data_IF_758257208752
#
_entry.id   IF_758257208752
#
_cell.length_a   1.000
_cell.length_b   1.000
_cell.length_c   1.000
_cell.angle_alpha   90.00
_cell.angle_beta   90.00
_cell.angle_gamma   90.00
#
_symmetry.space_group_name_H-M   'P 1'
#
loop_
_entity.id
_entity.type
_entity.pdbx_description
1 polymer ?
#
# COMPACT_ATOMS: atom_id res chain seq x y z
N UNK A 1 -19.29 -4.40 -20.27
CA UNK A 1 -18.63 -5.19 -19.70
C UNK A 1 -17.47 -4.90 -20.08
N UNK A 2 -16.53 -5.34 -20.98
CA UNK A 2 -15.16 -5.04 -21.52
C UNK A 2 -14.73 -3.87 -21.19
N UNK A 3 -15.67 -2.79 -21.68
CA UNK A 3 -14.89 -1.23 -21.43
C UNK A 3 -14.95 -0.72 -19.98
N UNK A 4 -15.32 -1.37 -19.41
CA UNK A 4 -15.46 -1.42 -17.59
C UNK A 4 -13.80 -2.24 -17.26
N UNK A 5 -13.53 -3.61 -17.53
CA UNK A 5 -12.98 -4.26 -17.04
C UNK A 5 -11.39 -3.68 -17.29
N UNK A 6 -11.50 -3.39 -18.92
CA UNK A 6 -10.10 -2.83 -19.37
C UNK A 6 -10.07 -1.20 -18.67
N UNK A 7 -10.86 -0.22 -18.61
CA UNK A 7 -11.15 1.06 -17.82
C UNK A 7 -9.64 0.76 -16.39
N UNK A 8 -10.97 -0.20 -15.63
CA UNK A 8 -10.19 -1.00 -13.87
C UNK A 8 -9.05 -1.54 -14.62
N UNK A 9 -8.55 -1.94 -15.55
CA UNK A 9 -7.21 -2.55 -15.43
C UNK A 9 -6.14 -1.25 -15.91
N UNK A 10 -6.33 -0.36 -16.67
CA UNK A 10 -5.49 0.60 -17.59
C UNK A 10 -5.02 1.95 -15.90
N UNK A 11 -5.98 1.70 -15.07
CA UNK A 11 -6.53 2.63 -14.14
C UNK A 11 -5.07 2.86 -13.52
N UNK A 12 -4.65 1.59 -12.67
CA UNK A 12 -3.14 1.49 -12.18
C UNK A 12 -1.81 1.65 -12.84
N UNK A 13 -2.45 1.36 -14.17
CA UNK A 13 -0.93 1.30 -14.78
C UNK A 13 -0.70 3.20 -15.33
N UNK A 14 -1.68 4.05 -15.65
CA UNK A 14 -1.40 5.10 -15.92
C UNK A 14 -1.30 6.19 -14.44
N UNK A 15 -1.51 5.53 -13.64
CA UNK A 15 -1.06 5.45 -12.11
C UNK A 15 0.36 5.45 -11.83
N UNK A 16 0.58 4.00 -11.99
CA UNK A 16 2.82 4.21 -11.69
C UNK A 16 2.73 4.59 -12.53
N UNK A 17 2.66 5.28 -13.72
CA UNK A 17 3.26 5.76 -14.94
C UNK A 17 3.14 7.24 -14.34
N UNK A 18 2.25 7.70 -13.66
CA UNK A 18 1.91 9.26 -13.21
C UNK A 18 2.68 9.25 -12.26
N UNK A 19 3.02 8.44 -11.07
CA UNK A 19 3.74 8.38 -9.70
C UNK A 19 5.08 8.40 -10.27
N UNK A 20 5.11 7.68 -11.08
CA UNK A 20 6.92 7.35 -11.81
C UNK A 20 7.56 8.76 -12.33
N UNK A 21 6.78 9.45 -13.07
CA UNK A 21 7.22 10.76 -13.67
C UNK A 21 7.34 11.59 -12.75
N UNK A 22 6.47 11.38 -12.07
CA UNK A 22 6.63 12.50 -10.70
C UNK A 22 7.89 12.49 -9.69
N UNK A 23 8.04 11.22 -9.82
CA UNK A 23 9.64 10.62 -8.61
C UNK A 23 10.96 11.64 -9.63
N UNK A 24 10.36 10.88 -10.82
CA UNK A 24 11.69 11.42 -11.55
C UNK A 24 12.07 13.19 -11.70
N UNK A 25 10.66 13.54 -11.84
CA UNK A 25 10.83 14.96 -11.24
C UNK A 25 11.50 15.48 -10.35
N UNK A 26 11.20 15.56 -9.20
CA UNK A 26 11.43 15.16 -7.62
C UNK A 26 12.87 15.16 -7.50
N UNK A 27 13.09 13.62 -8.04
CA UNK A 27 14.57 13.89 -8.20
C UNK A 27 15.37 14.94 -8.88
N UNK A 28 15.30 15.44 -10.00
CA UNK A 28 15.79 16.36 -10.26
C UNK A 28 15.93 17.80 -9.69
N UNK A 29 15.03 18.04 -9.19
CA UNK A 29 14.42 18.92 -7.81
C UNK A 29 15.57 19.01 -6.55
N UNK A 30 16.06 20.27 -6.50
CA UNK A 30 16.65 20.32 -4.72
C UNK A 30 16.18 19.67 -3.27
N UNK A 31 17.47 18.73 -3.60
CA UNK A 31 17.24 17.98 -2.36
C UNK A 31 17.11 18.51 -0.99
N UNK A 32 16.00 19.03 -0.52
CA UNK A 32 15.28 19.35 0.62
C UNK A 32 14.67 18.22 1.42
N UNK A 33 14.94 18.11 2.59
CA UNK A 33 14.20 17.11 3.64
C UNK A 33 13.17 16.91 3.21
N UNK A 34 12.29 17.54 2.95
CA UNK A 34 10.49 17.92 2.65
C UNK A 34 10.68 16.46 1.30
N UNK A 35 11.32 17.17 0.59
CA UNK A 35 11.23 16.63 -1.03
C UNK A 35 12.02 14.96 -1.16
N UNK A 36 12.57 15.04 0.01
CA UNK A 36 13.56 13.73 0.07
C UNK A 36 12.27 12.39 1.10
N UNK A 37 11.77 13.01 2.05
CA UNK A 37 10.50 12.51 2.68
C UNK A 37 9.59 12.49 1.32
N UNK A 38 8.73 13.30 0.79
CA UNK A 38 8.07 12.65 -0.27
C UNK A 38 8.65 12.21 -1.57
N UNK A 39 9.65 12.24 -1.56
CA UNK A 39 10.17 10.99 -2.66
C UNK A 39 10.16 10.03 -1.82
N UNK A 40 10.42 9.40 -0.80
CA UNK A 40 10.36 8.36 -0.36
C UNK A 40 8.84 7.61 -0.07
N UNK A 41 7.27 8.45 0.46
CA UNK A 41 6.43 8.52 0.26
C UNK A 41 6.25 7.69 -1.09
N UNK A 42 6.16 8.54 -2.32
CA UNK A 42 6.10 8.45 -3.96
C UNK A 42 6.49 7.13 -3.88
N UNK A 43 8.11 6.32 -3.71
CA UNK A 43 8.53 5.04 -4.24
C UNK A 43 7.54 4.16 -3.09
N UNK A 44 7.10 3.95 -2.13
CA UNK A 44 6.44 3.31 -1.48
C UNK A 44 4.61 3.01 -2.31
N UNK A 45 4.29 4.18 -2.53
CA UNK A 45 3.02 4.35 -3.30
C UNK A 45 2.85 3.28 -4.91
N UNK A 46 4.27 3.71 -5.14
CA UNK A 46 4.71 2.87 -6.40
C UNK A 46 4.80 1.70 -6.01
N UNK A 47 5.46 0.85 -5.23
CA UNK A 47 5.59 -0.07 -4.62
C UNK A 47 4.49 -0.92 -4.57
N UNK A 48 3.57 -0.46 -4.36
CA UNK A 48 1.68 -0.61 -3.85
C UNK A 48 1.37 -0.85 -5.16
N UNK A 49 1.73 0.01 -5.73
CA UNK A 49 0.22 -0.02 -7.31
C UNK A 49 1.26 -1.05 -8.18
N UNK A 50 2.61 -1.30 -7.76
CA UNK A 50 3.12 -2.10 -8.69
C UNK A 50 2.89 -3.64 -8.28
N UNK A 51 2.65 -3.89 -7.09
CA UNK A 51 2.35 -5.05 -6.14
C UNK A 51 0.71 -5.19 -6.67
N UNK A 52 0.02 -4.49 -6.78
CA UNK A 52 -1.63 -4.83 -7.33
C UNK A 52 -1.53 -5.07 -8.42
N UNK A 53 -0.67 -4.50 -9.18
CA UNK A 53 -0.75 -4.75 -10.57
C UNK A 53 -0.50 -6.67 -10.75
N UNK A 54 0.88 -6.68 -10.23
CA UNK A 54 1.41 -7.85 -10.82
C UNK A 54 0.18 -9.19 -9.90
N UNK A 55 -0.42 -8.28 -8.83
CA UNK A 55 -1.09 -9.84 -8.45
C UNK A 55 -2.17 -9.85 -9.03
N UNK A 56 -3.19 -8.87 -10.06
CA UNK A 56 -3.92 -8.64 -11.06
C UNK A 56 -3.42 -9.47 -12.24
N UNK A 57 -2.22 -9.55 -12.50
CA UNK A 57 -1.53 -10.33 -13.82
C UNK A 57 -1.23 -11.96 -13.39
N UNK A 58 -1.56 -12.60 -12.25
CA UNK A 58 -1.27 -13.60 -11.40
C UNK A 58 -0.17 -13.81 -11.70
N UNK A 59 1.26 -13.11 -11.87
CA UNK A 59 3.01 -13.52 -12.03
C UNK A 59 3.27 -14.38 -10.64
N UNK A 60 4.10 -15.30 -11.87
CA UNK A 60 5.09 -16.16 -10.43
C UNK A 60 6.25 -15.41 -9.60
N UNK A 61 6.38 -15.50 -8.26
CA UNK A 61 6.15 -16.77 -7.43
C UNK A 61 4.71 -17.51 -6.89
N UNK A 62 3.97 -16.74 -6.94
CA UNK A 62 2.13 -17.01 -6.01
C UNK A 62 1.73 -15.73 -6.05
N UNK A 63 0.89 -15.42 -6.16
CA UNK A 63 -0.63 -14.48 -5.67
C UNK A 63 -0.57 -14.30 -4.54
N UNK A 64 -0.46 -14.98 -3.47
CA UNK A 64 0.24 -14.96 -2.04
C UNK A 64 1.08 -14.10 -1.74
N UNK A 65 2.16 -14.00 -2.31
CA UNK A 65 3.57 -13.21 -2.39
C UNK A 65 3.12 -12.03 -2.67
N UNK A 66 2.36 -11.78 -3.55
CA UNK A 66 2.15 -10.46 -4.58
C UNK A 66 1.15 -9.47 -3.28
N UNK A 67 0.29 -10.46 -2.70
CA UNK A 67 -0.77 -10.05 -1.87
C UNK A 67 0.23 -9.04 -0.04
N UNK A 68 1.53 -10.58 0.63
CA UNK A 68 1.73 -10.15 1.21
C UNK A 68 2.55 -8.96 0.83
N UNK A 69 3.53 -8.92 -0.39
CA UNK A 69 4.00 -7.52 -0.62
C UNK A 69 3.10 -6.12 -0.66
N UNK A 70 1.72 -6.06 -1.48
CA UNK A 70 1.00 -4.97 -1.12
C UNK A 70 0.51 -4.99 0.05
N UNK A 71 -0.08 -6.01 0.96
CA UNK A 71 0.06 -5.33 2.23
C UNK A 71 0.97 -4.98 3.41
N UNK A 72 2.44 -5.19 3.12
CA UNK A 72 3.64 -4.70 3.62
C UNK A 72 3.65 -3.16 2.84
N UNK A 73 3.31 -2.96 1.64
CA UNK A 73 3.59 -1.93 1.10
C UNK A 73 2.94 -0.70 1.15
N UNK A 74 1.34 -0.82 1.96
CA UNK A 74 0.13 -0.31 2.52
C UNK A 74 0.78 0.75 4.12
N UNK A 75 1.19 -0.59 4.55
CA UNK A 75 1.85 0.15 6.30
C UNK A 75 3.44 0.89 5.77
N UNK A 76 3.70 0.68 5.17
CA UNK A 76 4.99 1.43 4.52
C UNK A 76 4.59 2.73 3.87
N UNK A 77 3.87 2.60 2.99
CA UNK A 77 2.71 4.05 2.42
C UNK A 77 2.47 4.99 3.33
N UNK A 78 1.65 4.19 4.90
CA UNK A 78 0.88 5.16 5.39
C UNK A 78 2.03 5.58 6.61
N UNK A 79 3.27 4.81 6.77
CA UNK A 79 4.27 5.44 7.66
C UNK A 79 4.97 6.84 7.17
N UNK A 80 5.52 6.12 5.83
CA UNK A 80 6.16 7.50 5.26
C UNK A 80 5.27 8.56 4.47
N UNK A 81 4.26 8.46 4.74
CA UNK A 81 3.19 9.95 4.65
C UNK A 81 3.29 10.42 6.09
N UNK A 82 3.11 9.50 7.06
CA UNK A 82 3.14 10.35 8.33
C UNK A 82 4.69 10.60 8.65
N UNK A 83 5.55 10.32 8.06
CA UNK A 83 7.05 10.55 7.85
C UNK A 83 6.79 12.30 7.00
N UNK A 84 6.00 12.14 6.25
CA UNK A 84 6.07 13.78 5.67
C UNK A 84 5.62 14.64 6.00
N UNK A 85 3.93 14.13 6.60
CA UNK A 85 3.61 15.01 7.41
C UNK A 85 4.44 15.84 8.77
N UNK A 86 5.14 14.76 9.62
CA UNK A 86 5.64 15.26 10.33
C UNK A 86 6.90 16.69 10.38
N UNK A 87 7.22 16.33 8.86
CA UNK A 87 8.81 17.13 8.25
C UNK A 87 7.75 18.40 7.82
N UNK A 88 6.93 18.18 6.73
CA UNK A 88 5.99 19.26 6.55
C UNK A 88 5.94 20.29 7.83
N UNK A 89 4.93 19.88 9.02
CA UNK A 89 4.34 20.39 9.87
C UNK A 89 5.75 21.13 10.67
N UNK A 90 6.60 20.58 10.73
CA UNK A 90 7.81 21.25 11.83
C UNK A 90 8.12 19.94 12.89
N UNK A 91 6.89 19.44 13.21
CA UNK A 91 6.50 18.40 14.69
C UNK A 91 7.13 17.11 14.54
N UNK A 92 8.41 17.52 13.94
CA UNK A 92 9.16 15.86 13.89
C UNK A 92 9.58 15.53 15.10
N UNK A 93 8.70 15.05 16.06
CA UNK A 93 8.88 14.32 17.10
C UNK A 93 10.11 12.77 16.85
N UNK A 94 11.36 12.57 17.11
CA UNK A 94 11.86 11.77 16.73
C UNK A 94 11.59 10.40 17.58
N UNK A 95 10.91 10.55 18.68
CA UNK A 95 10.15 9.42 19.20
C UNK A 95 9.29 8.73 19.00
N UNK A 96 8.39 9.68 18.79
CA UNK A 96 6.98 9.09 17.92
C UNK A 96 7.43 8.57 16.55
N UNK A 97 8.63 9.15 15.77
CA UNK A 97 8.74 8.21 14.46
C UNK A 97 9.55 7.21 14.78
N UNK A 98 10.20 6.76 15.38
CA UNK A 98 10.40 5.70 16.08
C UNK A 98 9.80 4.43 16.35
N UNK A 99 8.90 5.10 17.18
CA UNK A 99 7.64 4.43 17.60
C UNK A 99 6.96 4.15 16.75
N UNK A 100 6.64 4.53 15.81
CA UNK A 100 5.78 4.49 14.63
C UNK A 100 6.60 3.47 13.90
N UNK A 101 7.76 3.65 13.70
CA UNK A 101 8.10 3.31 12.19
C UNK A 101 9.12 1.75 13.27
N UNK A 102 8.86 1.16 14.42
CA UNK A 102 9.12 0.17 14.84
C UNK A 102 8.26 -0.83 15.15
N UNK A 103 6.75 -0.24 15.22
CA UNK A 103 5.93 -0.80 14.73
C UNK A 103 5.65 -0.92 13.41
N UNK A 104 5.40 -0.41 12.35
CA UNK A 104 5.68 -0.54 11.28
C UNK A 104 6.61 -1.91 10.38
N UNK A 105 7.88 -1.68 11.04
CA UNK A 105 8.93 -2.79 10.84
C UNK A 105 8.23 -3.91 11.46
N UNK A 106 8.17 -4.53 12.35
CA UNK A 106 7.44 -5.38 13.08
C UNK A 106 6.30 -5.90 11.94
N UNK A 107 5.21 -5.23 11.69
CA UNK A 107 3.75 -5.63 10.79
C UNK A 107 4.45 -6.19 9.31
N UNK A 108 5.45 -5.32 8.85
CA UNK A 108 6.13 -5.56 7.77
C UNK A 108 6.77 -7.04 7.54
N UNK A 109 7.75 -7.63 8.74
CA UNK A 109 8.17 -8.80 9.48
C UNK A 109 6.77 -9.82 9.28
N UNK A 110 5.47 -9.58 10.02
CA UNK A 110 4.83 -10.48 10.56
C UNK A 110 3.49 -10.55 8.81
N UNK A 111 3.97 -9.52 8.18
CA UNK A 111 3.37 -9.72 6.87
C UNK A 111 3.83 -10.89 5.97
N UNK A 112 5.46 -10.82 5.89
CA UNK A 112 6.53 -11.29 5.48
C UNK A 112 6.23 -13.12 5.87
N UNK A 113 6.23 -13.29 7.09
CA UNK A 113 5.92 -14.80 7.96
C UNK A 113 4.62 -15.37 7.54
N UNK A 114 3.82 -14.54 6.90
CA UNK A 114 2.09 -15.10 6.54
C UNK A 114 1.82 -15.46 7.65
N UNK A 115 1.65 -14.62 9.26
CA UNK A 115 0.96 -14.53 9.92
C UNK A 115 -0.05 -13.18 10.18
N UNK A 116 -0.14 -12.72 9.05
CA UNK A 116 -1.23 -11.73 8.55
C UNK A 116 -2.20 -12.33 7.43
N UNK A 117 -1.55 -12.73 6.48
CA UNK A 117 -2.35 -13.99 5.46
C UNK A 117 -1.61 -15.28 5.13
N UNK A 118 -2.76 -16.01 5.81
CA UNK A 118 -2.41 -17.40 5.86
C UNK A 118 -2.87 -18.50 4.92
N UNK A 119 -3.65 -17.98 3.95
CA UNK A 119 -3.77 -18.76 3.02
C UNK A 119 -4.51 -17.96 1.70
N UNK A 120 -3.99 -17.79 0.96
CA UNK A 120 -4.77 -17.21 -0.28
C UNK A 120 -4.83 -18.04 -1.77
N UNK A 121 -5.72 -19.29 -1.70
CA UNK A 121 -6.27 -20.27 -2.46
C UNK A 121 -7.35 -19.47 -3.59
N UNK A 122 -6.46 -19.36 -5.17
CA UNK A 122 -7.34 -19.03 -5.74
C UNK A 122 -8.71 -20.52 -5.66
N UNK A 123 -9.86 -20.43 -5.41
CA UNK A 123 -10.86 -20.99 -6.10
C UNK A 123 -11.15 -20.71 -7.11
N UNK A 124 -10.49 -21.11 -8.09
CA UNK A 124 -11.42 -21.32 -9.86
C UNK A 124 -12.44 -22.35 -9.10
N UNK A 125 -13.94 -21.55 -9.39
CA UNK A 125 -15.28 -22.26 -9.28
C UNK A 125 -15.55 -21.24 -10.79
N UNK A 126 -15.60 -21.75 -11.90
CA UNK A 126 -16.50 -21.93 -13.22
C UNK A 126 -17.79 -21.21 -12.57
N UNK A 127 -17.83 -20.28 -12.42
CA UNK A 127 -19.41 -19.31 -12.35
C UNK A 127 -19.54 -19.03 -13.74
N UNK A 128 -21.06 -20.21 -14.30
CA UNK A 128 -21.63 -20.01 -15.64
C UNK A 128 -22.95 -18.75 -15.43
N UNK A 129 -22.64 -17.93 -15.63
CA UNK A 129 -23.63 -16.52 -15.70
C UNK A 129 -23.82 -16.94 -17.60
N UNK A 130 -25.41 -16.91 -17.79
CA UNK A 130 -25.83 -16.75 -18.79
C UNK A 130 -24.97 -17.99 -20.02
N UNK A 131 -24.56 -19.27 -19.91
CA UNK A 131 -23.71 -19.88 -20.69
C UNK A 131 -22.17 -19.17 -21.15
N UNK A 132 -21.80 -18.49 -20.79
CA UNK A 132 -20.35 -17.99 -20.82
C UNK A 132 -19.20 -18.73 -19.63
N UNK A 133 -18.23 -19.31 -19.70
CA UNK A 133 -17.41 -19.97 -18.90
C UNK A 133 -16.72 -18.76 -18.31
N UNK A 134 -16.95 -17.55 -17.81
CA UNK A 134 -16.48 -16.95 -17.24
C UNK A 134 -15.33 -17.48 -16.10
N UNK A 135 -14.22 -17.45 -16.12
CA UNK A 135 -12.86 -17.89 -15.20
C UNK A 135 -12.72 -16.47 -14.06
N UNK A 136 -13.73 -16.54 -12.92
CA UNK A 136 -13.85 -15.84 -12.18
C UNK A 136 -12.84 -15.96 -11.21
N UNK A 137 -11.28 -15.19 -11.23
CA UNK A 137 -10.13 -15.76 -9.98
C UNK A 137 -11.40 -15.13 -8.58
N UNK A 138 -11.97 -15.76 -8.19
CA UNK A 138 -12.09 -15.39 -6.20
C UNK A 138 -10.88 -16.46 -5.61
N UNK A 139 -10.45 -15.22 -5.29
CA UNK A 139 -9.19 -15.03 -4.28
C UNK A 139 -9.89 -15.38 -2.70
N UNK A 140 -9.88 -16.40 -2.49
CA UNK A 140 -10.46 -17.00 -0.92
C UNK A 140 -9.27 -16.10 0.18
N UNK A 141 -9.54 -15.45 0.70
CA UNK A 141 -8.25 -14.76 1.44
C UNK A 141 -8.88 -15.48 2.78
N UNK A 142 -8.09 -16.16 3.30
CA UNK A 142 -8.16 -16.74 4.89
C UNK A 142 -7.28 -15.27 5.60
N UNK A 143 -7.64 -14.96 5.97
CA UNK A 143 -6.99 -13.96 7.07
C UNK A 143 -6.84 -14.35 8.32
N UNK A 144 -5.33 -14.18 8.31
CA UNK A 144 -4.50 -14.74 10.21
C UNK A 144 -5.31 -13.47 10.75
N UNK A 145 -5.28 -14.31 12.18
CA UNK A 145 -5.21 -13.43 13.42
C UNK A 145 -4.58 -12.22 13.67
N UNK A 146 -3.59 -12.25 12.73
CA UNK A 146 -2.86 -10.51 12.83
C UNK A 146 -3.39 -9.80 12.19
N UNK A 147 -4.48 -9.97 11.11
CA UNK A 147 -4.70 -8.97 10.13
C UNK A 147 -5.77 -7.94 11.09
N UNK A 148 -6.58 -8.25 11.92
CA UNK A 148 -7.53 -7.19 12.91
C UNK A 148 -6.32 -6.13 13.38
N UNK A 149 -5.55 -6.54 14.35
CA UNK A 149 -4.42 -5.11 15.06
C UNK A 149 -3.81 -4.36 14.15
N UNK A 150 -3.47 -5.28 12.70
CA UNK A 150 -2.58 -4.53 11.82
C UNK A 150 -3.92 -3.11 11.10
N UNK A 151 -5.04 -3.28 10.60
CA UNK A 151 -6.27 -2.82 10.43
C UNK A 151 -6.41 -1.83 11.56
N UNK A 152 -6.50 -1.79 12.84
CA UNK A 152 -6.28 -1.24 13.82
C UNK A 152 -5.18 -0.03 14.56
N UNK A 153 -3.95 -0.96 14.06
CA UNK A 153 -2.74 -0.39 13.57
C UNK A 153 -2.99 0.67 13.14
N UNK A 154 -2.97 0.27 11.64
CA UNK A 154 -3.12 1.47 10.38
C UNK A 154 -4.31 2.69 10.39
N UNK A 155 -5.34 2.54 11.24
CA UNK A 155 -6.32 3.57 11.72
C UNK A 155 -5.57 4.36 12.21
N UNK A 156 -4.98 3.86 13.58
CA UNK A 156 -4.56 4.82 14.47
C UNK A 156 -3.35 5.82 13.60
N UNK A 157 -2.61 4.83 13.15
CA UNK A 157 -1.42 5.69 12.09
C UNK A 157 -1.88 6.91 11.24
N UNK A 158 -3.32 7.07 10.70
CA UNK A 158 -3.86 7.77 9.59
C UNK A 158 -4.56 8.85 10.46
N UNK A 159 -5.15 8.64 11.47
CA UNK A 159 -5.78 9.56 12.83
C UNK A 159 -4.83 10.38 13.53
N UNK A 160 -3.37 9.88 13.74
CA UNK A 160 -2.30 10.69 14.08
C UNK A 160 -1.80 11.43 13.12
N UNK A 161 -1.86 11.42 12.16
CA UNK A 161 -1.75 11.97 10.43
C UNK A 161 -2.38 13.08 10.56
N UNK A 162 -3.95 12.99 10.25
CA UNK A 162 -4.86 13.76 9.98
C UNK A 162 -4.11 14.66 11.58
N UNK A 163 -4.56 14.23 12.75
CA UNK A 163 -4.42 15.51 14.02
C UNK A 163 -2.97 16.29 13.96
N UNK A 164 -1.83 15.91 13.23
CA UNK A 164 -0.78 16.75 13.53
C UNK A 164 -1.23 17.50 11.83
N UNK A 165 -1.80 17.06 10.93
CA UNK A 165 -1.47 18.17 9.92
C UNK A 165 -3.20 19.34 10.43
N UNK A 166 -4.34 18.68 10.74
CA UNK A 166 -4.81 19.64 11.33
C UNK A 166 -4.88 20.63 12.47
N UNK A 167 -3.82 20.57 13.63
CA UNK A 167 -3.47 21.20 14.43
C UNK A 167 -2.53 22.08 14.35
N UNK A 168 -1.77 22.08 12.97
CA UNK A 168 -1.07 23.42 11.73
C UNK A 168 -1.83 24.57 11.32
N UNK A 169 -3.03 23.88 10.83
CA UNK A 169 -3.81 24.76 9.95
C UNK A 169 -4.73 26.16 10.97
N UNK A 170 -4.68 25.56 12.20
CA UNK A 170 -4.97 26.06 13.30
C UNK A 170 -4.11 27.22 14.33
N UNK A 171 -2.64 27.09 14.11
CA UNK A 171 -1.68 27.39 14.80
C UNK A 171 -1.45 28.98 13.56
#
# INVERSE_FOLDING_TARGET
MVYLELFLTALPFIALISYSVLLLFLCISQKDRLIRTFMLALTAVILWTAAAIFMSLELPPSVLFWDKIMVSGMIVTVFLLYCFVAVFTDTFSIRQTILWGTGTAIFVAFSLIGLIVTEAGVIATPVQLWGLQLKTIKYHYSLGFMAAPLYVFALAMIISTLFKAGRNIRS
#
